data_IF_893440974415
#
_entry.id   IF_893440974415
#
_cell.length_a   1.000
_cell.length_b   1.000
_cell.length_c   1.000
_cell.angle_alpha   90.00
_cell.angle_beta   90.00
_cell.angle_gamma   90.00
#
_symmetry.space_group_name_H-M   'P 1'
#
loop_
_entity.id
_entity.type
_entity.pdbx_description
1 polymer ?
#
# COMPACT_ATOMS: atom_id res chain seq x y z
N UNK A 1 -18.78 43.17 30.25
CA UNK A 1 -17.86 42.03 30.63
C UNK A 1 -18.19 40.79 30.02
N UNK A 2 -17.52 40.39 28.91
CA UNK A 2 -17.25 38.89 28.17
C UNK A 2 -16.13 39.37 27.50
N UNK A 3 -15.21 38.76 28.24
CA UNK A 3 -14.07 38.58 27.08
C UNK A 3 -13.74 37.12 26.36
N UNK A 4 -14.15 37.16 25.43
CA UNK A 4 -13.81 35.86 24.83
C UNK A 4 -12.03 36.09 23.39
N UNK A 5 -11.13 35.43 24.43
CA UNK A 5 -10.00 35.30 23.55
C UNK A 5 -10.10 34.35 22.61
N UNK A 6 -9.88 34.80 21.31
CA UNK A 6 -10.19 34.03 20.03
C UNK A 6 -7.96 33.61 19.89
N UNK A 7 -7.76 32.87 21.12
CA UNK A 7 -6.68 32.30 20.52
C UNK A 7 -6.90 31.55 19.42
N UNK A 8 -6.93 32.16 17.92
CA UNK A 8 -6.83 31.28 16.86
C UNK A 8 -5.77 31.50 15.95
N UNK A 9 -4.81 30.55 15.96
CA UNK A 9 -3.52 29.99 15.37
C UNK A 9 -4.07 30.61 13.54
N UNK A 10 -3.24 31.50 13.25
CA UNK A 10 -3.35 32.23 12.02
C UNK A 10 -1.94 33.10 11.71
N UNK A 11 -0.96 32.22 11.51
CA UNK A 11 0.30 32.57 11.05
C UNK A 11 0.31 33.08 9.92
N UNK A 12 -0.78 32.43 8.71
CA UNK A 12 -0.53 32.80 7.15
C UNK A 12 -2.00 33.92 7.15
N UNK A 13 -2.84 34.26 8.24
CA UNK A 13 -3.26 35.53 7.68
C UNK A 13 -2.92 36.87 8.27
N UNK A 14 -1.96 36.92 9.37
CA UNK A 14 -1.67 38.24 10.18
C UNK A 14 -0.23 38.76 8.64
N UNK A 15 0.13 38.14 7.86
CA UNK A 15 1.41 37.81 7.32
C UNK A 15 0.78 38.50 5.81
N UNK A 16 -0.16 37.94 5.51
CA UNK A 16 -1.09 38.90 4.01
C UNK A 16 -1.46 40.12 4.64
N UNK A 17 -2.09 40.38 5.67
CA UNK A 17 -2.97 41.58 6.27
C UNK A 17 -1.91 42.37 6.60
N UNK A 18 -0.44 42.47 7.06
CA UNK A 18 0.74 43.43 6.93
C UNK A 18 1.15 43.31 5.57
N UNK A 19 1.16 42.27 5.04
CA UNK A 19 2.01 43.11 3.70
C UNK A 19 1.33 43.84 2.93
N UNK A 20 -0.82 43.65 2.96
CA UNK A 20 -1.28 44.70 2.49
C UNK A 20 -1.91 45.98 3.05
N UNK A 21 -1.41 46.03 4.17
CA UNK A 21 -1.90 47.81 5.17
C UNK A 21 -1.15 47.94 5.67
N UNK A 22 0.07 47.43 6.01
CA UNK A 22 1.47 47.63 7.02
C UNK A 22 2.01 48.67 5.79
N UNK A 23 2.07 49.11 4.97
CA UNK A 23 3.14 50.14 4.18
C UNK A 23 2.43 51.25 3.52
N UNK A 24 2.14 52.30 4.66
CA UNK A 24 1.81 53.69 3.59
C UNK A 24 3.33 54.71 3.68
N UNK A 25 4.48 53.92 3.30
CA UNK A 25 5.50 54.75 2.99
C UNK A 25 6.55 54.28 2.49
N UNK A 26 6.15 54.85 0.70
CA UNK A 26 7.52 54.74 0.52
C UNK A 26 8.46 53.57 -0.64
N UNK A 27 7.87 53.25 -1.34
CA UNK A 27 8.78 52.00 -1.74
C UNK A 27 8.12 50.74 -2.41
N UNK A 28 7.88 50.85 -4.10
CA UNK A 28 7.03 49.82 -4.69
C UNK A 28 7.99 48.46 -4.34
N UNK A 29 8.29 47.90 -3.32
CA UNK A 29 8.26 46.65 -3.08
C UNK A 29 7.14 45.34 -3.73
N UNK A 30 7.41 45.01 -4.99
CA UNK A 30 6.78 44.01 -5.35
C UNK A 30 6.38 42.94 -4.38
N UNK A 31 6.35 42.64 -3.36
CA UNK A 31 6.43 41.45 -2.55
C UNK A 31 5.68 40.20 -2.96
N UNK A 32 6.83 39.37 -3.21
CA UNK A 32 6.06 37.67 -3.84
C UNK A 32 5.76 37.06 -2.83
N UNK A 33 4.42 36.43 -3.66
CA UNK A 33 3.13 35.63 -2.69
C UNK A 33 3.72 34.25 -3.55
N UNK A 34 3.67 33.05 -1.83
CA UNK A 34 4.11 32.05 -2.04
C UNK A 34 2.79 31.65 -3.23
N UNK A 35 3.16 30.35 -4.04
CA UNK A 35 2.09 29.47 -5.20
C UNK A 35 1.30 28.95 -4.04
N UNK A 36 0.27 27.84 -4.58
CA UNK A 36 -0.81 27.15 -3.43
C UNK A 36 0.11 25.77 -3.71
N UNK A 37 -0.12 25.39 -2.71
CA UNK A 37 -0.08 24.04 -2.59
C UNK A 37 -1.10 23.02 -3.33
N UNK A 38 -0.76 21.88 -4.02
CA UNK A 38 -1.45 21.37 -4.75
C UNK A 38 -1.29 19.91 -3.71
N UNK A 39 -2.79 19.23 -4.51
CA UNK A 39 -2.82 17.60 -3.51
C UNK A 39 -3.68 16.84 -4.72
N UNK A 40 -2.69 15.64 -5.04
CA UNK A 40 -3.34 14.50 -5.90
C UNK A 40 -3.27 12.78 -4.99
N UNK A 41 -3.77 12.57 -5.44
CA UNK A 41 -4.06 11.16 -5.12
C UNK A 41 -3.39 10.19 -6.49
N UNK A 42 -2.67 8.77 -6.11
CA UNK A 42 -2.56 8.34 -6.98
C UNK A 42 -2.74 7.12 -6.83
N UNK A 43 -3.12 6.33 -7.58
CA UNK A 43 -4.44 5.11 -7.02
C UNK A 43 -2.86 3.71 -8.21
N UNK A 44 -2.52 3.05 -7.32
CA UNK A 44 -1.68 2.05 -7.13
C UNK A 44 -2.68 0.75 -7.28
N UNK A 45 -1.85 -0.50 -7.88
CA UNK A 45 -2.23 -1.64 -7.29
C UNK A 45 -0.84 -2.30 -6.39
N UNK A 46 -1.08 -3.14 -5.22
CA UNK A 46 -0.50 -3.50 -4.62
C UNK A 46 1.11 -3.92 -5.57
N UNK A 47 1.01 -4.85 -6.64
CA UNK A 47 2.12 -5.10 -7.40
C UNK A 47 3.13 -3.85 -7.33
N UNK A 48 1.98 -3.09 -7.78
CA UNK A 48 3.13 -1.66 -8.65
C UNK A 48 3.87 -0.95 -6.99
N UNK A 49 2.75 -1.36 -6.29
CA UNK A 49 3.71 -0.35 -4.92
C UNK A 49 4.65 -1.46 -4.22
N UNK A 50 4.70 -2.63 -4.86
CA UNK A 50 5.62 -3.42 -4.34
C UNK A 50 7.14 -3.52 -5.60
N UNK A 51 7.33 -2.08 -6.53
CA UNK A 51 8.47 -2.19 -7.15
C UNK A 51 8.39 -1.30 -7.71
N UNK A 52 9.79 -1.06 -7.24
CA UNK A 52 10.64 0.98 -7.61
C UNK A 52 10.37 1.08 -9.23
N UNK A 53 9.25 2.22 -9.36
CA UNK A 53 9.24 2.63 -10.59
C UNK A 53 8.76 3.77 -10.91
N UNK A 54 8.89 4.52 -11.98
CA UNK A 54 8.52 5.88 -12.55
C UNK A 54 6.97 5.80 -13.03
N UNK A 55 6.40 6.80 -12.74
CA UNK A 55 5.04 7.29 -12.77
C UNK A 55 4.98 8.64 -13.51
N UNK A 56 4.08 9.08 -14.71
CA UNK A 56 3.70 10.37 -15.01
C UNK A 56 2.55 10.93 -14.37
N UNK A 57 2.26 12.00 -13.55
CA UNK A 57 1.37 12.57 -12.80
C UNK A 57 0.90 13.88 -13.81
N UNK A 58 -0.56 14.15 -14.36
CA UNK A 58 -0.91 15.23 -14.50
C UNK A 58 -1.55 15.86 -13.67
N UNK A 59 -0.61 16.90 -13.39
CA UNK A 59 -1.46 18.19 -11.94
C UNK A 59 -1.35 19.80 -12.54
N UNK A 60 -2.84 19.97 -12.48
CA UNK A 60 -2.94 21.56 -13.30
C UNK A 60 -2.71 21.57 -14.62
N UNK A 61 -2.83 20.71 -15.72
CA UNK A 61 -2.00 20.21 -17.11
C UNK A 61 -0.65 20.49 -17.14
N UNK A 62 0.16 20.40 -16.03
CA UNK A 62 1.36 20.21 -16.16
C UNK A 62 1.79 18.45 -15.85
N UNK A 63 2.55 17.57 -16.56
CA UNK A 63 3.28 16.69 -16.50
C UNK A 63 4.42 16.01 -16.01
N UNK A 64 3.92 15.82 -14.46
CA UNK A 64 5.13 15.56 -13.69
C UNK A 64 5.37 14.12 -12.99
N UNK A 65 6.71 13.84 -13.46
CA UNK A 65 7.25 12.48 -13.62
C UNK A 65 8.23 12.20 -11.91
N UNK A 66 7.57 11.47 -11.63
CA UNK A 66 7.74 11.20 -10.43
C UNK A 66 8.68 9.66 -10.21
N UNK A 67 9.72 9.39 -9.39
CA UNK A 67 10.03 7.98 -8.56
C UNK A 67 9.51 7.58 -7.78
N UNK A 68 8.85 6.21 -7.98
CA UNK A 68 7.66 5.76 -6.44
C UNK A 68 8.98 4.53 -5.85
N UNK A 69 9.45 4.84 -4.50
CA UNK A 69 10.05 3.72 -4.26
C UNK A 69 8.84 2.37 -3.97
N UNK A 70 9.68 1.46 -4.02
CA UNK A 70 9.18 -0.36 -3.50
C UNK A 70 8.42 0.30 -2.00
N UNK A 71 7.62 -0.51 -1.49
CA UNK A 71 7.22 -0.51 -0.44
C UNK A 71 6.57 0.66 -0.05
N UNK A 72 5.49 1.64 -0.45
CA UNK A 72 4.83 2.88 -0.57
C UNK A 72 3.64 1.62 0.37
N UNK A 73 3.15 2.81 1.34
CA UNK A 73 1.75 2.12 2.36
C UNK A 73 0.55 2.98 1.54
N UNK A 74 -0.31 1.98 1.20
CA UNK A 74 -1.89 3.11 1.12
C UNK A 74 -1.72 4.26 2.54
N UNK A 75 -2.34 5.44 1.64
CA UNK A 75 -2.54 6.46 2.17
C UNK A 75 -1.15 7.61 2.78
N UNK A 76 -0.28 6.33 2.33
CA UNK A 76 1.04 7.26 2.47
C UNK A 76 0.73 8.57 1.34
N UNK A 77 1.31 9.62 2.20
CA UNK A 77 1.79 10.88 1.31
C UNK A 77 3.48 11.40 1.26
N UNK A 78 3.95 11.55 0.18
CA UNK A 78 4.76 12.38 -0.31
C UNK A 78 4.58 13.50 -0.45
N UNK A 79 5.79 14.09 -0.63
CA UNK A 79 5.94 16.27 -1.14
C UNK A 79 6.60 16.22 -1.97
N UNK A 80 6.10 16.83 -3.09
CA UNK A 80 7.37 17.42 -3.89
C UNK A 80 7.71 18.55 -4.13
N UNK A 81 8.61 19.38 -3.61
CA UNK A 81 8.84 20.58 -3.35
C UNK A 81 8.67 21.17 -4.39
N UNK A 82 8.22 22.63 -4.69
CA UNK A 82 8.13 23.34 -6.04
C UNK A 82 7.45 22.99 -6.85
N UNK A 83 6.54 21.82 -6.85
CA UNK A 83 5.66 21.59 -7.92
C UNK A 83 4.15 21.80 -8.00
N UNK A 84 3.94 22.64 -6.89
CA UNK A 84 2.34 22.99 -7.15
C UNK A 84 2.46 24.63 -7.32
N UNK A 85 1.36 25.34 -7.17
CA UNK A 85 0.92 26.40 -8.07
C UNK A 85 2.32 27.51 -7.97
N UNK A 86 2.18 28.20 -9.34
CA UNK A 86 2.98 29.08 -9.02
C UNK A 86 3.49 30.63 -8.10
N UNK A 87 4.57 31.17 -8.00
CA UNK A 87 4.67 32.65 -7.11
C UNK A 87 4.20 33.22 -8.17
N UNK A 88 3.46 34.41 -7.65
CA UNK A 88 3.17 36.16 -7.67
C UNK A 88 4.18 36.74 -7.27
N UNK A 89 4.29 37.77 -8.39
CA UNK A 89 5.59 38.58 -8.49
C UNK A 89 7.09 38.10 -7.88
N UNK A 90 7.35 37.01 -8.35
CA UNK A 90 8.87 36.47 -7.97
C UNK A 90 8.97 35.59 -7.12
N UNK A 91 7.53 35.21 -5.96
CA UNK A 91 7.41 34.69 -5.13
C UNK A 91 7.82 33.08 -5.43
N UNK A 92 8.21 31.76 -4.36
CA UNK A 92 8.45 30.64 -4.36
C UNK A 92 6.96 30.18 -5.32
N UNK A 93 7.11 28.53 -5.97
CA UNK A 93 5.76 27.94 -6.27
C UNK A 93 5.55 27.06 -4.86
N UNK A 94 4.59 26.96 -4.70
CA UNK A 94 3.75 26.04 -4.01
C UNK A 94 4.45 24.84 -3.82
N UNK A 95 3.78 23.44 -3.19
CA UNK A 95 4.14 22.50 -3.22
C UNK A 95 3.06 20.93 -3.60
N UNK A 96 3.62 20.04 -4.08
CA UNK A 96 2.81 18.88 -4.31
C UNK A 96 2.58 18.10 -3.61
N UNK A 97 1.48 17.75 -2.97
CA UNK A 97 1.07 15.82 -2.04
C UNK A 97 0.92 15.01 -2.96
N UNK A 98 1.41 14.02 -2.94
CA UNK A 98 0.74 13.03 -3.83
C UNK A 98 0.10 11.99 -2.15
N UNK A 99 -0.82 11.41 -2.07
CA UNK A 99 -1.45 10.65 -1.49
C UNK A 99 -1.11 9.43 -2.30
N UNK A 100 -0.66 8.20 -2.15
CA UNK A 100 -0.99 6.67 -2.71
C UNK A 100 -2.07 5.97 -2.15
N UNK A 101 -3.03 5.82 -3.02
CA UNK A 101 -4.38 5.25 -2.65
C UNK A 101 -3.90 3.43 -3.09
N UNK A 102 -3.39 2.50 -2.50
CA UNK A 102 -3.60 0.99 -3.18
C UNK A 102 -4.62 -0.02 -3.06
N UNK A 103 -5.11 -0.06 -3.44
CA UNK A 103 -5.90 -1.22 -4.14
C UNK A 103 -5.86 -2.44 -3.10
N UNK A 104 -6.81 -2.91 -2.49
CA UNK A 104 -7.03 -4.37 -2.45
C UNK A 104 -6.54 -5.37 -3.72
N UNK A 105 -5.82 -6.36 -2.80
CA UNK A 105 -5.16 -7.55 -4.24
C UNK A 105 -6.20 -8.41 -3.98
N UNK A 106 -6.83 -8.99 -5.30
CA UNK A 106 -7.36 -10.12 -5.33
C UNK A 106 -6.47 -11.06 -4.46
N UNK A 107 -5.48 -11.71 -4.51
CA UNK A 107 -4.87 -12.67 -3.70
C UNK A 107 -4.29 -12.60 -2.65
N UNK A 108 -3.13 -11.38 -2.58
CA UNK A 108 -2.56 -10.98 -1.22
C UNK A 108 -3.12 -10.00 -0.59
N UNK A 109 -3.09 -10.10 1.11
CA UNK A 109 -3.34 -9.26 1.73
C UNK A 109 -2.40 -8.74 2.86
N UNK A 110 -1.97 -7.25 2.27
CA UNK A 110 -1.30 -6.74 3.08
C UNK A 110 -1.20 -6.41 5.16
N UNK A 111 0.00 -6.45 5.36
CA UNK A 111 -0.21 -5.73 6.58
C UNK A 111 1.23 -5.70 6.95
N UNK A 112 1.07 -4.36 7.22
CA UNK A 112 3.21 -3.81 7.13
C UNK A 112 3.67 -4.12 6.02
N UNK A 113 4.74 -5.21 6.25
CA UNK A 113 5.67 -6.01 5.27
C UNK A 113 5.59 -6.94 4.97
N UNK A 114 4.24 -7.85 5.84
CA UNK A 114 3.78 -8.90 5.74
C UNK A 114 2.75 -9.19 4.63
N UNK A 115 2.39 -10.48 3.88
CA UNK A 115 1.91 -10.21 2.71
C UNK A 115 0.87 -11.64 4.06
N UNK A 116 -0.56 -12.02 3.24
CA UNK A 116 -1.38 -13.46 3.90
C UNK A 116 -2.24 -13.57 2.65
N UNK A 117 -1.76 -14.70 2.53
CA UNK A 117 -2.45 -15.70 1.17
C UNK A 117 -2.95 -17.08 1.90
N UNK A 118 -4.04 -17.29 1.24
CA UNK A 118 -5.20 -18.15 1.87
C UNK A 118 -4.97 -19.55 0.46
N UNK A 119 -4.19 -20.83 0.70
CA UNK A 119 -3.77 -22.02 -0.10
C UNK A 119 -4.46 -22.66 0.09
N UNK A 120 -5.81 -23.18 -1.11
CA UNK A 120 -6.19 -24.38 -0.96
C UNK A 120 -5.27 -25.38 -1.62
N UNK A 121 -5.55 -26.83 -1.15
CA UNK A 121 -5.28 -27.57 -0.62
C UNK A 121 -5.93 -28.76 -0.65
N UNK A 122 -5.78 -30.01 -1.01
CA UNK A 122 -7.08 -31.13 -1.43
C UNK A 122 -6.49 -31.84 -0.06
N UNK A 123 -7.83 -32.87 0.00
CA UNK A 123 -7.65 -33.43 0.95
C UNK A 123 -6.43 -34.87 1.31
N UNK A 124 -6.35 -35.03 0.10
CA UNK A 124 -5.21 -36.22 0.13
C UNK A 124 -4.07 -35.93 0.16
N UNK A 125 -3.34 -34.48 -0.21
CA UNK A 125 -1.96 -33.50 0.20
C UNK A 125 -2.59 -33.19 1.51
N UNK A 126 -3.08 -33.26 2.14
CA UNK A 126 -3.80 -32.98 3.72
C UNK A 126 -3.20 -34.20 4.37
N UNK A 127 -4.04 -35.13 4.08
CA UNK A 127 -3.45 -36.23 4.87
C UNK A 127 -2.33 -37.06 4.74
N UNK A 128 -1.88 -36.93 3.26
CA UNK A 128 -0.58 -37.87 3.21
C UNK A 128 0.31 -37.44 2.89
N UNK A 129 0.74 -35.61 2.94
CA UNK A 129 1.90 -34.96 2.51
C UNK A 129 1.75 -34.47 0.81
N UNK A 130 2.86 -34.07 0.76
CA UNK A 130 3.11 -33.86 -0.57
C UNK A 130 3.36 -32.49 -0.97
N UNK A 131 3.57 -31.93 -1.96
CA UNK A 131 4.03 -30.38 -2.33
C UNK A 131 2.73 -29.63 -2.98
N UNK A 132 3.29 -28.42 -2.40
CA UNK A 132 1.99 -27.47 -2.99
C UNK A 132 2.58 -26.38 -3.27
N UNK A 133 2.48 -25.74 -5.28
CA UNK A 133 2.71 -24.70 -5.20
C UNK A 133 2.07 -23.36 -4.70
N UNK A 134 2.96 -22.46 -4.47
CA UNK A 134 2.63 -21.24 -3.37
C UNK A 134 2.80 -20.08 -4.40
N UNK A 135 2.44 -19.12 -4.92
CA UNK A 135 2.07 -17.39 -5.70
C UNK A 135 2.83 -16.89 -4.53
N UNK A 136 3.69 -16.16 -5.27
CA UNK A 136 4.44 -15.35 -4.34
C UNK A 136 4.53 -14.04 -5.25
N UNK A 137 4.67 -12.65 -4.81
CA UNK A 137 4.75 -11.58 -5.72
C UNK A 137 6.00 -11.65 -6.92
N UNK A 138 7.34 -12.70 -6.40
CA UNK A 138 8.46 -12.51 -7.54
C UNK A 138 8.39 -14.52 -8.51
N UNK A 139 6.94 -14.73 -8.00
CA UNK A 139 6.99 -15.95 -8.72
C UNK A 139 5.90 -17.40 -7.70
N UNK A 140 6.38 -18.50 -7.91
CA UNK A 140 6.16 -19.68 -7.40
C UNK A 140 7.09 -19.98 -6.81
N UNK A 141 6.91 -21.08 -5.25
CA UNK A 141 7.39 -21.62 -4.43
C UNK A 141 6.74 -22.75 -4.57
N UNK A 142 7.62 -24.07 -4.12
CA UNK A 142 7.04 -25.27 -3.74
C UNK A 142 7.19 -25.07 -2.49
N UNK A 143 6.17 -25.85 -1.76
CA UNK A 143 5.71 -26.28 0.06
C UNK A 143 5.44 -27.53 -0.09
N UNK A 144 6.88 -27.77 1.29
CA UNK A 144 6.59 -29.82 1.41
C UNK A 144 5.44 -29.42 2.06
N UNK A 145 4.14 -30.30 2.30
CA UNK A 145 2.86 -30.11 2.96
C UNK A 145 3.17 -31.61 3.90
N UNK A 146 3.57 -31.76 4.96
CA UNK A 146 3.59 -32.31 6.27
C UNK A 146 2.40 -33.37 6.05
N UNK A 147 2.63 -34.33 6.47
CA UNK A 147 1.05 -35.52 6.22
C UNK A 147 0.59 -35.20 7.95
N UNK A 148 -0.91 -35.10 7.71
CA UNK A 148 -1.81 -34.99 8.94
C UNK A 148 -2.16 -33.85 8.62
N UNK A 149 -1.58 -32.69 7.98
CA UNK A 149 -1.92 -31.25 7.95
C UNK A 149 -3.31 -30.77 8.06
N UNK A 150 -3.54 -30.10 8.93
CA UNK A 150 -5.33 -29.85 9.76
C UNK A 150 -5.17 -28.52 8.95
N UNK A 151 -6.45 -28.52 8.80
CA UNK A 151 -7.34 -27.13 8.06
C UNK A 151 -6.85 -25.71 8.71
N UNK A 152 -6.33 -24.55 8.45
CA UNK A 152 -6.06 -23.28 8.69
C UNK A 152 -4.77 -23.89 9.51
N UNK A 153 -3.61 -24.62 9.10
CA UNK A 153 -2.28 -24.14 9.33
C UNK A 153 -1.57 -23.38 8.69
N UNK A 154 -0.62 -22.68 9.25
CA UNK A 154 0.25 -21.49 8.47
C UNK A 154 1.73 -22.31 8.68
N UNK A 155 1.97 -21.56 7.04
CA UNK A 155 3.30 -21.81 6.89
C UNK A 155 4.05 -20.60 7.04
N UNK A 156 5.43 -19.92 6.99
CA UNK A 156 5.83 -18.75 7.15
C UNK A 156 6.97 -18.89 5.65
N UNK A 157 6.88 -18.11 4.90
CA UNK A 157 7.63 -17.98 4.08
C UNK A 157 8.67 -16.50 4.22
N UNK A 158 9.81 -16.85 4.28
CA UNK A 158 10.70 -16.08 4.91
C UNK A 158 11.37 -14.79 4.04
N UNK A 159 11.32 -13.71 3.97
CA UNK A 159 11.47 -13.12 2.78
C UNK A 159 10.62 -12.69 1.58
N UNK A 160 9.68 -13.50 1.65
CA UNK A 160 8.94 -13.43 0.36
C UNK A 160 7.54 -12.63 0.75
N UNK A 161 7.45 -11.40 1.75
CA UNK A 161 6.37 -10.47 2.05
C UNK A 161 6.66 -9.53 0.74
N UNK A 162 6.54 -8.03 1.50
CA UNK A 162 6.39 -7.07 0.85
C UNK A 162 7.68 -6.45 1.26
N UNK A 163 7.79 -5.28 -0.01
CA UNK A 163 9.57 -4.68 0.54
C UNK A 163 9.12 -3.81 1.57
N UNK A 164 10.38 -3.94 2.39
CA UNK A 164 10.45 -2.75 3.30
C UNK A 164 10.29 -0.66 2.47
N UNK A 165 10.19 -0.55 2.82
CA UNK A 165 10.24 1.16 1.78
C UNK A 165 11.79 1.92 2.36
N UNK A 166 11.71 2.46 1.66
CA UNK A 166 13.67 2.54 1.91
C UNK A 166 14.31 1.95 2.14
N UNK A 167 14.36 0.63 2.48
CA UNK A 167 15.21 -0.45 2.69
C UNK A 167 15.34 -1.49 1.83
N UNK A 168 16.14 -0.69 0.12
CA UNK A 168 16.76 -2.15 -0.72
C UNK A 168 16.84 -3.34 -0.14
N UNK A 169 16.35 -4.50 -0.50
CA UNK A 169 17.09 -6.15 -0.38
C UNK A 169 16.20 -6.34 0.59
N UNK A 170 15.16 -5.36 1.79
CA UNK A 170 14.59 -6.12 2.76
C UNK A 170 13.29 -6.28 2.44
N UNK A 171 12.53 -7.69 3.07
CA UNK A 171 11.49 -7.95 2.53
C UNK A 171 10.96 -8.43 4.01
N UNK A 172 9.29 -8.10 4.09
CA UNK A 172 8.97 -8.63 5.22
C UNK A 172 8.16 -10.53 4.73
N UNK A 173 7.44 -11.10 5.32
CA UNK A 173 7.67 -12.35 5.34
C UNK A 173 5.73 -12.93 4.73
N UNK A 174 5.45 -13.62 3.75
CA UNK A 174 4.51 -14.37 3.52
C UNK A 174 3.86 -15.48 4.45
N UNK A 175 2.48 -15.44 5.13
CA UNK A 175 2.23 -16.54 5.55
C UNK A 175 0.91 -16.67 5.11
N UNK A 176 1.44 -18.16 4.96
CA UNK A 176 0.40 -19.07 4.04
C UNK A 176 -0.87 -19.50 4.76
N UNK A 177 -2.32 -20.36 4.77
CA UNK A 177 -2.93 -20.63 5.36
C UNK A 177 -3.48 -21.86 4.75
N UNK A 178 -3.70 -22.81 4.81
CA UNK A 178 -3.98 -23.93 4.28
C UNK A 178 -5.27 -24.25 4.89
N UNK A 179 -5.88 -24.25 3.55
CA UNK A 179 -7.75 -24.30 3.39
C UNK A 179 -7.96 -25.49 2.49
N UNK A 180 -8.18 -26.68 3.43
CA UNK A 180 -8.47 -27.86 3.04
C UNK A 180 -9.94 -28.03 2.18
N UNK A 181 -9.64 -28.28 0.84
CA UNK A 181 -11.09 -28.61 0.01
C UNK A 181 -11.32 -30.16 0.12
N UNK A 182 -12.94 -30.36 0.24
CA UNK A 182 -12.51 -31.96 0.28
C UNK A 182 -13.08 -31.93 -1.30
N UNK A 183 -13.04 -33.14 -1.56
CA UNK A 183 -13.66 -34.03 -2.70
C UNK A 183 -14.93 -33.74 -2.90
N UNK A 184 -15.42 -33.46 -3.82
CA UNK A 184 -16.78 -33.25 -4.35
C UNK A 184 -17.13 -34.20 -6.07
N UNK A 185 -18.22 -34.51 -6.41
CA UNK A 185 -18.60 -35.69 -7.22
C UNK A 185 -17.60 -36.98 -7.39
N UNK A 186 -18.06 -37.24 -5.61
CA UNK A 186 -17.65 -38.87 -5.75
C UNK A 186 -18.12 -39.82 -6.45
N UNK A 187 -17.04 -40.81 -6.85
CA UNK A 187 -17.85 -41.91 -7.22
C UNK A 187 -18.83 -43.04 -6.51
N UNK A 188 -19.36 -44.39 -7.15
CA UNK A 188 -19.56 -44.88 -5.69
C UNK A 188 -18.00 -45.47 -5.32
N UNK A 189 -17.08 -46.11 -5.98
CA UNK A 189 -16.27 -46.88 -5.66
C UNK A 189 -15.28 -46.04 -4.74
N UNK A 190 -15.13 -44.68 -5.26
CA UNK A 190 -14.42 -43.68 -3.65
C UNK A 190 -15.55 -43.43 -2.49
N UNK A 191 -16.63 -43.11 -2.59
CA UNK A 191 -17.50 -43.75 -1.58
C UNK A 191 -17.25 -44.72 -0.71
N UNK A 192 -17.05 -45.93 -1.40
CA UNK A 192 -17.12 -47.15 -1.08
C UNK A 192 -15.79 -47.32 0.02
N UNK A 193 -14.77 -46.26 -0.14
CA UNK A 193 -13.24 -46.72 0.16
C UNK A 193 -13.77 -45.46 1.50
N UNK A 194 -14.42 -44.38 1.46
CA UNK A 194 -14.60 -43.41 2.42
C UNK A 194 -15.17 -44.29 3.80
N UNK A 195 -16.34 -44.98 3.23
CA UNK A 195 -16.87 -45.81 4.28
C UNK A 195 -16.03 -46.56 4.89
N UNK A 196 -15.51 -47.78 4.03
CA UNK A 196 -14.09 -48.32 4.96
C UNK A 196 -13.27 -47.76 5.65
N UNK A 197 -13.03 -46.10 5.68
CA UNK A 197 -12.13 -45.67 6.79
C UNK A 197 -12.87 -45.42 7.54
N UNK A 198 -14.16 -44.78 7.88
CA UNK A 198 -15.38 -44.58 8.76
C UNK A 198 -15.50 -45.42 9.82
N UNK A 199 -15.40 -46.97 8.78
CA UNK A 199 -15.69 -47.77 9.82
C UNK A 199 -14.59 -48.60 10.47
N UNK A 200 -13.19 -48.37 10.29
CA UNK A 200 -11.76 -48.01 10.83
C UNK A 200 -11.71 -47.45 12.19
N UNK A 201 -12.54 -45.75 12.46
CA UNK A 201 -12.42 -45.20 13.60
C UNK A 201 -12.76 -45.67 14.34
#
# INVERSE_FOLDING_TARGET
SDGQEFSGHGGGFSDFFESMFGNRGRGSSNAGFRGQDYHADLNLSLRDAAQTHKQVLTVNGKNVRITIPAGVANGQVIKLKGYGGEGVNGGPAGDLYITFVIADDPVFKRLGDDLYVDVPIDLYTAILGGDQLVDTLDGKVKLKVKPETQNGTKARLKGKGFPVYKKEGQFGDLIVTYSVKLPTNLTEAQKELFRKLQSMN
#
